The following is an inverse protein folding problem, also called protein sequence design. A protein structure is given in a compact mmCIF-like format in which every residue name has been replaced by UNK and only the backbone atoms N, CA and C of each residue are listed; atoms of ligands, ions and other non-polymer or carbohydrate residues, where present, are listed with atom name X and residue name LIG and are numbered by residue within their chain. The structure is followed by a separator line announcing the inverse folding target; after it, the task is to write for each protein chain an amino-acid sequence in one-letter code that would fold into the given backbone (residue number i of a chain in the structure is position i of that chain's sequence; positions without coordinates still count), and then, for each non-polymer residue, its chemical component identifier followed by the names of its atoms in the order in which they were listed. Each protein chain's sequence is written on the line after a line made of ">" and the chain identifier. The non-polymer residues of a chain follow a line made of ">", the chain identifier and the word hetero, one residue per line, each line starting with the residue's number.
data_IF_782861312903
#
_entry.id   IF_782861312903
#
_cell.length_a   1.000
_cell.length_b   1.000
_cell.length_c   1.000
_cell.angle_alpha   90.00
_cell.angle_beta   90.00
_cell.angle_gamma   90.00
#
_symmetry.space_group_name_H-M   'P 1'
#
loop_
_entity.id
_entity.type
_entity.pdbx_description
1 polymer ?
#
# COMPACT_ATOMS: atom_id res chain seq x y z
N UNK A 1 -8.29 11.99 26.85
CA UNK A 1 -7.16 13.45 26.31
C UNK A 1 -5.77 13.52 26.48
N UNK A 2 -5.30 12.42 25.42
CA UNK A 2 -4.03 11.82 25.86
C UNK A 2 -3.60 12.05 24.43
N UNK A 3 -2.94 12.79 23.70
CA UNK A 3 -1.91 12.10 22.35
C UNK A 3 -0.82 11.31 22.60
N UNK A 4 -0.63 10.46 21.57
CA UNK A 4 0.80 9.71 21.70
C UNK A 4 1.87 10.71 20.79
N UNK A 5 2.87 10.45 20.14
CA UNK A 5 3.91 10.86 19.48
C UNK A 5 3.20 11.10 18.02
N UNK A 6 4.11 12.27 18.14
CA UNK A 6 3.74 12.63 16.90
C UNK A 6 4.05 12.02 15.75
N UNK A 7 3.23 11.73 14.38
CA UNK A 7 3.95 10.98 13.75
C UNK A 7 3.62 11.84 12.11
N UNK A 8 4.52 11.71 11.18
CA UNK A 8 3.72 12.44 9.89
C UNK A 8 2.70 11.64 9.40
N UNK A 9 1.91 12.91 8.90
CA UNK A 9 0.54 12.07 8.35
C UNK A 9 0.58 12.66 6.75
N UNK A 10 0.41 12.24 5.29
CA UNK A 10 0.68 12.93 4.35
C UNK A 10 -0.61 12.53 3.11
N UNK A 11 -1.65 13.07 2.73
CA UNK A 11 -2.92 12.51 1.93
C UNK A 11 -2.87 12.65 0.93
N UNK A 12 -2.70 11.86 0.03
CA UNK A 12 -2.35 11.71 -1.40
C UNK A 12 -3.18 11.29 -2.13
N UNK A 13 -3.88 12.23 -3.37
CA UNK A 13 -5.02 11.96 -3.87
C UNK A 13 -5.54 12.79 -4.75
N UNK A 14 -6.61 12.46 -5.98
CA UNK A 14 -6.70 13.27 -7.14
C UNK A 14 -8.01 14.16 -6.43
N UNK A 15 -8.53 13.85 -5.26
CA UNK A 15 -9.28 14.85 -4.67
C UNK A 15 -8.50 15.52 -3.60
N UNK A 16 -7.16 15.53 -3.84
CA UNK A 16 -6.86 16.54 -2.72
C UNK A 16 -5.82 17.73 -3.38
N UNK A 17 -5.68 19.22 -2.60
CA UNK A 17 -5.05 19.88 -2.63
C UNK A 17 -3.97 19.92 -2.59
N UNK A 18 -2.92 20.49 -4.19
CA UNK A 18 -1.37 19.96 -3.89
C UNK A 18 -0.80 21.17 -3.21
N UNK A 19 0.74 20.36 -2.40
CA UNK A 19 0.85 21.52 -1.71
C UNK A 19 0.25 22.02 -0.83
N UNK A 20 -0.86 21.71 0.16
CA UNK A 20 -1.45 21.86 1.35
C UNK A 20 -1.21 21.16 2.36
N UNK A 21 -0.81 22.10 3.53
CA UNK A 21 -0.84 21.69 4.89
C UNK A 21 -1.72 22.11 5.51
N UNK A 22 -2.07 20.93 6.12
CA UNK A 22 -3.21 20.86 7.43
C UNK A 22 -2.92 21.22 8.81
N UNK A 23 -3.25 21.76 9.53
CA UNK A 23 -2.67 22.29 11.16
C UNK A 23 -3.68 21.33 12.00
N UNK A 24 -4.62 20.39 11.67
CA UNK A 24 -5.73 20.28 12.12
C UNK A 24 -4.76 19.02 13.00
N UNK A 25 -5.29 18.95 14.20
CA UNK A 25 -5.00 17.88 14.93
C UNK A 25 -5.83 16.43 14.82
N UNK A 26 -4.69 15.63 14.31
CA UNK A 26 -5.32 14.08 13.92
C UNK A 26 -4.46 13.08 15.01
N UNK A 27 -5.05 11.99 15.17
CA UNK A 27 -4.61 10.86 15.76
C UNK A 27 -4.46 9.59 15.03
N UNK A 28 -4.05 8.78 15.12
CA UNK A 28 -4.12 7.30 14.61
C UNK A 28 -5.76 6.53 14.30
N UNK A 29 -6.77 7.39 15.28
CA UNK A 29 -8.21 6.76 15.32
C UNK A 29 -8.89 7.58 14.00
N UNK A 30 -8.57 9.22 13.35
CA UNK A 30 -8.87 9.94 12.45
C UNK A 30 -9.32 8.77 11.14
N UNK A 31 -7.71 7.78 11.13
CA UNK A 31 -8.74 7.16 9.63
C UNK A 31 -9.30 6.67 9.74
N UNK A 32 -9.73 5.39 11.02
CA UNK A 32 -11.51 5.06 10.66
C UNK A 32 -12.63 5.80 10.95
N UNK A 33 -12.26 6.79 11.66
CA UNK A 33 -13.53 7.60 11.96
C UNK A 33 -13.60 8.26 10.38
N UNK A 34 -12.75 8.75 9.37
CA UNK A 34 -13.01 9.25 8.27
C UNK A 34 -13.81 8.01 7.41
N UNK A 35 -13.37 6.96 7.69
CA UNK A 35 -13.77 5.38 6.91
C UNK A 35 -15.13 5.38 7.20
N UNK A 36 -15.24 5.47 8.42
CA UNK A 36 -16.97 5.45 9.33
C UNK A 36 -17.61 6.65 8.11
N UNK A 37 -17.24 7.58 8.27
CA UNK A 37 -18.12 8.74 7.53
C UNK A 37 -18.38 8.78 6.31
N UNK A 38 -16.87 8.50 5.60
CA UNK A 38 -16.98 8.66 4.12
C UNK A 38 -17.96 7.57 3.44
N UNK A 39 -18.12 6.35 4.26
CA UNK A 39 -18.96 4.72 3.61
C UNK A 39 -20.02 4.70 4.44
N UNK A 40 -20.15 5.81 5.42
CA UNK A 40 -22.11 5.79 6.38
C UNK A 40 -21.93 4.38 7.00
N UNK A 41 -20.49 3.88 7.45
CA UNK A 41 -20.80 2.08 8.25
C UNK A 41 -21.45 2.62 10.00
N UNK A 42 -22.49 1.77 10.17
CA UNK A 42 -23.22 2.07 11.00
C UNK A 42 -23.22 2.44 12.42
N UNK A 43 -21.84 1.57 12.71
CA UNK A 43 -20.68 2.32 14.29
C UNK A 43 -19.58 2.47 14.15
N UNK A 44 -18.93 3.10 15.26
CA UNK A 44 -17.44 3.37 15.74
C UNK A 44 -17.14 1.92 16.21
N UNK A 45 -15.76 2.20 16.04
CA UNK A 45 -14.96 0.66 16.68
C UNK A 45 -14.78 1.24 17.66
N UNK A 46 -14.91 2.12 18.24
CA UNK A 46 -14.49 2.72 20.15
C UNK A 46 -15.03 4.19 20.54
N UNK A 47 -14.64 4.43 21.85
CA UNK A 47 -15.05 6.07 21.85
C UNK A 47 -14.32 6.79 21.08
N UNK A 48 -12.90 6.18 20.94
CA UNK A 48 -11.72 7.13 20.59
C UNK A 48 -11.71 7.50 19.29
N UNK A 49 -11.84 6.81 18.13
CA UNK A 49 -12.32 7.28 16.58
C UNK A 49 -13.99 7.87 16.41
N UNK A 50 -14.64 7.59 17.71
CA UNK A 50 -16.09 8.45 17.71
C UNK A 50 -15.66 9.90 17.86
N UNK A 51 -14.56 10.57 18.57
CA UNK A 51 -14.12 11.76 19.23
C UNK A 51 -12.63 12.27 18.19
N UNK A 52 -12.58 11.25 17.17
CA UNK A 52 -11.10 11.86 16.28
C UNK A 52 -11.56 13.12 15.27
N UNK A 53 -10.88 13.89 14.39
CA UNK A 53 -10.83 14.99 13.85
C UNK A 53 -10.73 13.68 12.57
N UNK A 54 -11.40 14.14 11.76
CA UNK A 54 -11.46 13.51 10.20
C UNK A 54 -11.35 14.17 9.00
N UNK A 55 -10.98 13.94 8.14
CA UNK A 55 -9.98 14.13 7.07
C UNK A 55 -10.84 14.98 5.56
N UNK A 56 -12.02 14.84 5.56
CA UNK A 56 -12.71 15.07 4.63
C UNK A 56 -12.89 16.63 4.30
N UNK A 57 -12.72 17.58 5.43
CA UNK A 57 -12.70 18.81 4.58
C UNK A 57 -11.77 19.38 3.26
N UNK A 58 -10.46 18.23 3.57
CA UNK A 58 -9.30 17.85 2.65
C UNK A 58 -9.59 18.07 1.37
N UNK A 59 -10.43 17.36 1.17
CA UNK A 59 -11.33 16.66 -0.61
C UNK A 59 -11.95 17.75 -1.08
N UNK A 60 -11.67 17.92 -2.26
CA UNK A 60 -12.22 18.90 -3.50
C UNK A 60 -12.99 18.30 -3.91
N UNK A 61 -14.25 19.11 -4.30
CA UNK A 61 -15.49 18.58 -5.16
C UNK A 61 -15.23 18.21 -6.33
N UNK A 62 -13.94 18.40 -6.97
CA UNK A 62 -13.78 17.92 -8.44
C UNK A 62 -12.41 17.16 -8.19
N UNK A 63 -12.21 16.12 -8.44
CA UNK A 63 -11.15 15.30 -8.92
C UNK A 63 -9.75 16.25 -9.59
N UNK A 64 -8.68 16.65 -9.45
CA UNK A 64 -7.60 17.36 -10.34
C UNK A 64 -6.91 16.25 -11.33
N UNK A 65 -6.89 17.02 -12.57
CA UNK A 65 -5.52 16.48 -13.31
C UNK A 65 -4.11 16.25 -12.77
N UNK A 66 -3.80 15.10 -12.43
CA UNK A 66 -2.39 14.70 -12.32
C UNK A 66 -1.70 13.68 -13.25
N UNK A 67 -0.84 14.21 -13.65
CA UNK A 67 -0.03 13.86 -14.72
C UNK A 67 1.26 13.30 -14.14
N UNK A 68 0.97 11.92 -14.19
CA UNK A 68 2.10 10.86 -13.59
C UNK A 68 3.58 10.76 -14.44
N UNK A 69 3.43 11.96 -14.96
CA UNK A 69 4.56 12.01 -16.38
C UNK A 69 5.79 11.19 -15.04
N UNK A 70 7.03 11.09 -15.16
CA UNK A 70 7.92 10.39 -14.81
C UNK A 70 8.16 9.40 -13.58
N UNK A 71 6.85 8.62 -13.05
CA UNK A 71 6.89 8.04 -12.03
C UNK A 71 7.39 7.02 -12.12
N UNK A 72 7.90 6.27 -13.53
CA UNK A 72 8.79 5.60 -13.20
C UNK A 72 10.42 6.00 -13.56
N UNK A 73 10.18 7.39 -13.73
CA UNK A 73 11.54 7.91 -13.70
C UNK A 73 12.04 8.59 -12.12
N UNK A 74 10.93 8.82 -11.14
CA UNK A 74 11.24 8.86 -9.97
C UNK A 74 11.07 7.82 -9.15
N UNK A 75 10.49 6.28 -9.07
CA UNK A 75 10.67 4.88 -8.69
C UNK A 75 11.85 4.88 -9.78
N UNK A 76 13.03 4.82 -9.17
CA UNK A 76 14.73 4.72 -9.12
C UNK A 76 13.88 3.43 -8.51
N UNK A 77 13.61 1.97 -8.70
CA UNK A 77 13.65 0.68 -8.41
C UNK A 77 14.90 0.71 -8.15
N UNK A 78 15.18 0.61 -6.16
CA UNK A 78 16.38 0.90 -5.96
C UNK A 78 16.92 -1.07 -6.19
N UNK A 79 17.22 -1.25 -7.62
CA UNK A 79 18.23 -2.42 -7.96
C UNK A 79 19.48 -2.15 -7.13
N UNK A 80 19.39 -1.98 -5.70
CA UNK A 80 20.59 -2.16 -5.09
C UNK A 80 20.72 -3.25 -4.49
N UNK A 81 21.29 -4.30 -5.55
CA UNK A 81 21.88 -5.69 -4.71
C UNK A 81 23.05 -4.66 -4.41
N UNK A 82 23.58 -4.71 -3.10
CA UNK A 82 24.88 -3.61 -2.67
C UNK A 82 26.03 -4.81 -2.83
N UNK A 83 27.00 -4.75 -4.15
CA UNK A 83 28.30 -5.40 -4.07
C UNK A 83 28.13 -6.66 -4.32
N UNK A 84 27.80 -6.89 -5.93
CA UNK A 84 28.46 -7.85 -6.70
C UNK A 84 30.11 -7.68 -5.82
N UNK A 85 30.34 -8.32 -4.45
CA UNK A 85 31.51 -9.11 -4.36
C UNK A 85 31.44 -10.65 -4.20
N UNK A 86 31.98 -11.59 -5.11
CA UNK A 86 32.38 -12.96 -4.63
C UNK A 86 32.33 -13.05 -2.79
N UNK A 87 31.64 -13.89 -2.09
CA UNK A 87 30.99 -15.01 -2.38
C UNK A 87 30.54 -15.46 -0.85
N UNK A 88 29.29 -15.32 -0.46
CA UNK A 88 29.02 -16.37 0.40
C UNK A 88 27.17 -15.98 0.80
N UNK A 89 26.14 -15.91 -0.16
CA UNK A 89 25.02 -16.46 -0.41
C UNK A 89 24.23 -17.25 0.94
N UNK A 90 23.71 -16.57 1.25
CA UNK A 90 22.97 -17.60 2.23
C UNK A 90 22.05 -19.08 1.75
N UNK A 91 21.90 -19.98 1.61
CA UNK A 91 20.85 -20.93 1.46
C UNK A 91 19.62 -19.88 0.77
N UNK A 92 18.62 -19.83 1.60
CA UNK A 92 17.53 -18.91 1.16
C UNK A 92 18.14 -17.97 0.14
N UNK A 93 18.77 -16.97 0.52
CA UNK A 93 19.36 -16.31 -0.59
C UNK A 93 19.65 -16.33 -2.00
N UNK A 94 20.39 -17.60 -2.20
CA UNK A 94 20.25 -18.74 -3.38
C UNK A 94 19.01 -18.88 -3.78
N UNK A 95 18.24 -19.74 -3.08
CA UNK A 95 16.80 -19.73 -3.33
C UNK A 95 15.87 -18.45 -3.62
N UNK A 96 15.87 -17.35 -3.46
CA UNK A 96 15.51 -16.09 -3.91
C UNK A 96 15.86 -16.15 -5.11
N UNK A 97 17.32 -15.92 -5.60
CA UNK A 97 17.94 -16.03 -6.49
C UNK A 97 17.35 -16.94 -7.75
N UNK A 98 17.53 -18.03 -7.56
CA UNK A 98 17.10 -19.09 -8.75
C UNK A 98 15.43 -18.56 -8.81
N UNK A 99 14.58 -18.47 -7.79
CA UNK A 99 13.04 -18.11 -7.94
C UNK A 99 13.14 -16.69 -8.89
N UNK A 100 13.89 -15.70 -8.46
CA UNK A 100 13.52 -14.65 -9.71
C UNK A 100 14.48 -15.16 -10.93
N UNK A 101 15.18 -15.75 -11.40
CA UNK A 101 15.57 -16.11 -12.54
C UNK A 101 14.26 -17.41 -13.33
N UNK A 102 13.98 -18.14 -12.67
CA UNK A 102 12.57 -18.75 -13.67
C UNK A 102 11.26 -17.70 -13.87
N UNK A 103 11.23 -16.83 -12.89
CA UNK A 103 10.31 -15.59 -12.74
C UNK A 103 10.87 -14.98 -14.03
N UNK A 104 12.03 -14.53 -14.61
CA UNK A 104 12.45 -13.44 -15.49
C UNK A 104 13.04 -14.58 -16.96
N UNK A 105 13.10 -15.19 -16.77
CA UNK A 105 12.67 -16.22 -18.53
C UNK A 105 11.83 -15.83 -18.90
N UNK A 106 11.69 -14.95 -20.28
CA UNK A 106 10.46 -14.67 -21.08
C UNK A 106 9.48 -16.05 -21.53
N UNK A 107 8.22 -15.96 -21.40
CA UNK A 107 7.45 -17.16 -21.52
C UNK A 107 7.84 -17.13 -22.86
N UNK A 108 7.84 -18.42 -23.39
CA UNK A 108 7.36 -19.22 -24.92
C UNK A 108 6.47 -18.35 -25.10
N UNK A 109 6.47 -17.36 -26.48
CA UNK A 109 4.97 -16.62 -26.79
C UNK A 109 4.14 -18.09 -27.29
N UNK A 110 2.69 -17.81 -26.74
CA UNK A 110 1.72 -18.58 -26.87
C UNK A 110 0.98 -19.16 -25.83
N UNK A 111 1.30 -19.19 -24.97
CA UNK A 111 0.20 -19.66 -23.73
C UNK A 111 -0.15 -18.73 -22.54
N UNK A 112 -1.56 -18.47 -22.50
CA UNK A 112 -2.45 -17.50 -21.72
C UNK A 112 -2.05 -17.93 -20.49
N UNK A 113 -2.03 -17.25 -19.38
CA UNK A 113 -1.80 -17.08 -18.09
C UNK A 113 -2.79 -18.14 -17.45
N UNK A 114 -3.02 -19.31 -17.71
CA UNK A 114 -4.14 -19.94 -17.01
C UNK A 114 -3.30 -20.75 -15.56
N UNK A 115 -2.12 -20.24 -15.05
CA UNK A 115 -1.54 -21.34 -14.23
C UNK A 115 -1.91 -20.22 -12.69
N UNK A 116 -1.65 -19.07 -12.78
CA UNK A 116 -1.90 -18.17 -11.91
C UNK A 116 -3.10 -17.98 -10.74
N UNK A 117 -4.36 -18.42 -11.26
CA UNK A 117 -5.74 -18.88 -10.85
C UNK A 117 -5.73 -20.07 -9.73
N UNK A 118 -4.77 -21.19 -10.21
CA UNK A 118 -4.92 -22.68 -9.21
C UNK A 118 -4.08 -22.67 -7.82
N UNK A 119 -3.42 -21.37 -7.75
CA UNK A 119 -2.58 -21.27 -5.96
C UNK A 119 -3.14 -20.46 -5.46
N UNK A 120 -4.09 -19.49 -5.90
CA UNK A 120 -4.86 -18.33 -5.41
C UNK A 120 -6.56 -19.62 -4.97
N UNK A 121 -6.77 -20.46 -6.00
CA UNK A 121 -8.14 -21.17 -5.58
C UNK A 121 -7.57 -22.20 -4.40
N UNK A 122 -6.57 -22.86 -4.49
CA UNK A 122 -5.96 -23.84 -3.63
C UNK A 122 -5.85 -22.79 -2.00
N UNK A 123 -5.30 -21.91 -1.97
CA UNK A 123 -5.63 -20.76 -0.80
C UNK A 123 -6.84 -20.75 -0.36
N UNK A 124 -7.50 -20.65 -0.83
CA UNK A 124 -9.32 -19.83 -0.17
C UNK A 124 -9.80 -21.23 0.08
N UNK A 125 -9.62 -22.90 -0.93
CA UNK A 125 -10.36 -24.14 -0.39
C UNK A 125 -9.84 -25.01 0.78
N UNK A 126 -8.70 -24.17 1.63
CA UNK A 126 -7.84 -25.19 2.83
C UNK A 126 -8.57 -24.22 3.39
N UNK A 127 -9.50 -25.77 4.55
CA UNK A 127 -9.55 -25.00 6.14
C UNK A 127 -8.66 -24.86 6.39
N UNK A 128 -9.38 -23.52 7.04
CA UNK A 128 -9.12 -22.94 8.35
C UNK A 128 -9.26 -23.61 9.50
N UNK A 129 -7.94 -23.90 10.24
CA UNK A 129 -8.43 -24.89 11.17
C UNK A 129 -8.45 -24.13 12.89
N UNK A 130 -9.39 -24.66 13.46
CA UNK A 130 -10.01 -23.28 14.06
C UNK A 130 -9.59 -22.37 15.47
#
# INVERSE_FOLDING_TARGET
>A
DRLGVRVPAILVSPWVGEGVADHTVYDHSSLPATIKKMFGLPSFLTARDAAAATFEHNFLPQARQVALTNLSARVTATSAVPGAAETDYSQHQRSLLALAEVMAAPAPAGQAVAGVDTHARDFLDQPQSP
#
